data_IF_723869119502
#
_entry.id   IF_723869119502
#
_cell.length_a   1.000
_cell.length_b   1.000
_cell.length_c   1.000
_cell.angle_alpha   90.00
_cell.angle_beta   90.00
_cell.angle_gamma   90.00
#
_symmetry.space_group_name_H-M   'P 1'
#
loop_
_entity.id
_entity.type
_entity.pdbx_description
1 polymer ?
#
# COMPACT_ATOMS: atom_id res chain seq x y z
N UNK A 1 -22.09 9.44 21.09
CA UNK A 1 -21.50 10.33 20.06
C UNK A 1 -22.88 10.50 19.03
N UNK A 2 -23.22 11.87 18.78
CA UNK A 2 -24.17 11.91 18.07
C UNK A 2 -24.08 11.35 16.77
N UNK A 3 -24.72 10.83 15.93
CA UNK A 3 -24.57 9.79 14.61
C UNK A 3 -23.98 11.03 13.38
N UNK A 4 -23.01 10.76 12.47
CA UNK A 4 -22.55 11.91 11.50
C UNK A 4 -23.62 11.24 10.54
N UNK A 5 -24.70 11.74 10.66
CA UNK A 5 -25.54 12.15 9.61
C UNK A 5 -25.54 12.82 8.47
N UNK A 6 -25.39 12.72 6.97
CA UNK A 6 -25.36 13.68 5.86
C UNK A 6 -26.97 14.15 5.59
N UNK A 7 -28.30 13.08 5.97
CA UNK A 7 -29.81 13.39 5.90
C UNK A 7 -29.68 13.21 4.21
N UNK A 8 -29.07 12.06 3.81
CA UNK A 8 -29.11 11.60 2.32
C UNK A 8 -29.34 10.28 2.45
N UNK A 9 -29.57 10.02 1.87
CA UNK A 9 -29.94 8.12 1.08
C UNK A 9 -29.06 8.04 0.07
N UNK A 10 -28.12 7.58 0.04
CA UNK A 10 -26.63 7.39 -0.51
C UNK A 10 -25.78 6.94 0.19
N UNK A 11 -25.43 5.27 -0.69
CA UNK A 11 -24.54 4.70 -0.13
C UNK A 11 -23.14 5.30 -0.26
N UNK A 12 -22.71 6.59 -0.43
CA UNK A 12 -21.29 7.35 -0.40
C UNK A 12 -21.89 7.85 0.66
N UNK A 13 -22.52 8.27 0.89
CA UNK A 13 -23.02 8.99 2.27
C UNK A 13 -23.09 8.29 3.64
N UNK A 14 -23.57 7.25 2.93
CA UNK A 14 -23.33 6.08 4.00
C UNK A 14 -22.01 5.35 4.70
N UNK A 15 -21.21 5.19 3.09
CA UNK A 15 -19.84 4.82 3.96
C UNK A 15 -18.87 5.75 4.05
N UNK A 16 -19.12 7.38 4.21
CA UNK A 16 -18.74 8.21 4.71
C UNK A 16 -18.77 8.65 5.91
N UNK A 17 -19.94 8.34 6.15
CA UNK A 17 -20.33 8.35 8.00
C UNK A 17 -19.55 7.32 8.89
N UNK A 18 -19.06 6.05 7.93
CA UNK A 18 -18.01 5.06 8.87
C UNK A 18 -16.72 5.35 8.55
N UNK A 19 -16.57 5.76 7.06
CA UNK A 19 -14.96 5.70 7.18
C UNK A 19 -14.18 7.08 6.77
N UNK A 20 -15.64 8.09 6.40
CA UNK A 20 -14.79 9.66 5.75
C UNK A 20 -14.14 10.05 7.18
N UNK A 21 -13.80 10.20 8.04
CA UNK A 21 -13.15 10.66 9.59
C UNK A 21 -11.32 10.40 8.63
N UNK A 22 -10.76 11.96 9.20
CA UNK A 22 -9.71 11.82 9.27
C UNK A 22 -9.07 10.63 9.55
N UNK A 23 -8.01 10.08 9.03
CA UNK A 23 -7.23 8.66 9.71
C UNK A 23 -8.12 7.53 9.28
N UNK A 24 -9.26 7.27 9.23
CA UNK A 24 -10.03 5.84 9.11
C UNK A 24 -9.62 4.66 7.96
N UNK A 25 -9.21 5.56 6.95
CA UNK A 25 -8.89 5.13 5.86
C UNK A 25 -7.26 4.64 5.55
N UNK A 26 -6.39 5.45 6.46
CA UNK A 26 -5.45 4.95 6.63
C UNK A 26 -4.97 4.00 7.88
N UNK A 27 -6.44 3.55 8.20
CA UNK A 27 -5.80 2.59 9.50
C UNK A 27 -6.50 1.24 8.74
N UNK A 28 -7.46 1.22 7.93
CA UNK A 28 -8.11 0.23 7.17
C UNK A 28 -7.20 -0.32 6.24
N UNK A 29 -6.39 0.48 5.67
CA UNK A 29 -4.94 0.31 4.40
C UNK A 29 -4.04 -0.46 5.35
N UNK A 30 -3.47 0.14 6.57
CA UNK A 30 -2.62 -1.06 7.59
C UNK A 30 -3.10 -2.30 7.64
N UNK A 31 -5.13 -2.13 7.78
CA UNK A 31 -5.29 -3.61 8.28
C UNK A 31 -5.67 -4.19 7.26
N UNK A 32 -5.49 -4.06 5.69
CA UNK A 32 -5.57 -4.43 4.72
C UNK A 32 -4.28 -5.73 4.36
N UNK A 33 -2.91 -4.76 5.23
CA UNK A 33 -1.59 -5.92 4.84
C UNK A 33 -1.82 -7.51 5.73
N UNK A 34 -2.64 -6.79 6.95
CA UNK A 34 -2.63 -7.76 8.07
C UNK A 34 -3.23 -7.60 9.31
N UNK A 35 -3.53 -8.20 10.19
CA UNK A 35 -3.87 -7.60 11.56
C UNK A 35 -2.66 -6.97 12.40
N UNK A 36 -2.53 -5.82 13.12
CA UNK A 36 -1.89 -5.15 13.72
C UNK A 36 -2.36 -4.77 15.17
N UNK A 37 -1.23 -4.77 16.03
CA UNK A 37 -1.32 -4.49 17.11
C UNK A 37 -1.70 -2.66 17.68
N UNK A 38 -1.94 -2.17 18.66
CA UNK A 38 -2.50 -1.13 18.90
C UNK A 38 -1.20 -0.11 18.64
N UNK A 39 -0.15 -0.70 18.64
CA UNK A 39 1.57 -0.48 18.88
C UNK A 39 1.84 -0.13 17.53
N UNK A 40 1.61 -1.17 16.59
CA UNK A 40 2.02 -0.97 14.94
C UNK A 40 1.09 -0.24 14.40
N UNK A 41 -0.23 -0.03 14.54
CA UNK A 41 -0.63 0.89 14.10
C UNK A 41 -0.19 2.37 14.45
N UNK A 42 -0.06 2.53 15.66
CA UNK A 42 0.67 4.28 16.41
C UNK A 42 2.08 4.02 15.62
N UNK A 43 2.61 2.93 15.10
CA UNK A 43 4.37 2.86 14.49
C UNK A 43 3.82 3.61 12.94
N UNK A 44 2.75 2.87 12.28
CA UNK A 44 2.72 3.00 10.91
C UNK A 44 1.98 4.41 10.40
N UNK A 45 1.42 4.93 11.64
CA UNK A 45 0.67 6.10 11.75
C UNK A 45 1.23 6.97 12.66
N UNK A 46 2.81 7.71 12.39
CA UNK A 46 3.75 8.46 13.76
C UNK A 46 2.86 9.85 13.98
N UNK A 47 2.39 10.17 12.79
CA UNK A 47 1.45 11.88 13.06
C UNK A 47 -0.04 11.64 13.62
N UNK A 48 -0.65 10.57 13.68
CA UNK A 48 -2.18 10.59 14.20
C UNK A 48 -1.68 10.51 16.06
N UNK A 49 -2.38 11.76 16.19
CA UNK A 49 -2.35 11.54 18.24
C UNK A 49 -3.27 9.93 18.89
N UNK A 50 -2.46 10.07 19.89
CA UNK A 50 -2.96 8.58 20.42
C UNK A 50 -4.20 8.85 21.26
N UNK A 51 -4.86 10.09 20.94
CA UNK A 51 -6.70 9.91 21.67
C UNK A 51 -7.22 9.70 20.44
N UNK A 52 -7.11 10.29 19.52
CA UNK A 52 -7.59 10.38 17.58
C UNK A 52 -7.21 8.91 17.35
N UNK A 53 -6.35 8.24 17.69
CA UNK A 53 -5.72 6.43 16.84
C UNK A 53 -6.94 5.78 18.25
N UNK A 54 -7.36 5.92 19.24
CA UNK A 54 -8.08 5.10 20.05
C UNK A 54 -9.56 5.96 19.85
N UNK A 55 -9.92 6.54 19.26
CA UNK A 55 -11.85 6.90 18.68
C UNK A 55 -11.65 6.47 17.52
N UNK A 56 -10.46 6.60 16.45
CA UNK A 56 -11.25 6.21 14.92
C UNK A 56 -11.03 4.41 15.59
N UNK A 57 -10.58 4.00 16.24
CA UNK A 57 -10.60 2.07 16.43
C UNK A 57 -11.95 1.89 16.75
N UNK A 58 -12.36 2.91 17.84
CA UNK A 58 -13.94 2.64 18.74
C UNK A 58 -14.85 2.47 17.78
N UNK A 59 -14.39 3.64 16.89
CA UNK A 59 -15.95 4.12 16.39
C UNK A 59 -16.09 3.01 14.70
N UNK A 60 -14.56 2.79 14.00
CA UNK A 60 -14.68 1.69 12.96
C UNK A 60 -15.06 0.46 13.64
N UNK A 61 -14.80 0.00 14.78
CA UNK A 61 -15.25 -1.57 15.80
C UNK A 61 -16.82 -1.36 15.48
N UNK A 62 -17.44 -0.13 16.56
CA UNK A 62 -18.82 -0.08 16.32
C UNK A 62 -19.15 0.07 14.93
N UNK A 63 -18.97 0.51 13.71
CA UNK A 63 -19.08 0.15 12.75
C UNK A 63 -18.94 -0.87 11.95
N UNK A 64 -18.54 -2.07 12.56
CA UNK A 64 -18.49 -3.24 12.17
C UNK A 64 -17.53 -3.02 11.15
N UNK A 65 -16.36 -2.11 10.50
CA UNK A 65 -15.35 -2.36 10.09
C UNK A 65 -14.45 -3.22 9.94
N UNK A 66 -13.86 -2.72 11.90
CA UNK A 66 -12.58 -3.51 12.38
C UNK A 66 -13.29 -4.61 13.54
N UNK A 67 -12.34 -5.56 13.75
CA UNK A 67 -12.60 -6.40 15.18
C UNK A 67 -11.29 -6.70 16.09
N UNK A 68 -11.33 -6.36 17.01
CA UNK A 68 -10.56 -6.66 18.26
C UNK A 68 -10.49 -8.40 17.98
N UNK A 69 -9.46 -9.33 17.91
CA UNK A 69 -9.15 -10.57 18.06
C UNK A 69 -8.02 -10.91 18.59
N UNK A 70 -7.85 -11.93 19.28
CA UNK A 70 -6.91 -12.49 19.89
C UNK A 70 -5.95 -13.16 19.30
N UNK A 71 -4.67 -12.80 19.19
CA UNK A 71 -3.62 -13.38 18.43
C UNK A 71 -1.94 -13.94 19.55
N UNK A 72 -1.89 -14.88 19.88
CA UNK A 72 -1.02 -15.37 20.39
C UNK A 72 -1.62 -15.15 21.80
N UNK A 73 -0.41 -14.16 22.33
CA UNK A 73 -0.49 -13.57 23.81
C UNK A 73 -0.67 -11.90 23.83
N UNK A 74 -1.49 -11.60 22.49
CA UNK A 74 -1.86 -9.93 22.31
C UNK A 74 -3.47 -9.72 21.63
N UNK A 75 -3.63 -8.62 21.95
CA UNK A 75 -4.96 -8.42 21.17
C UNK A 75 -4.36 -7.45 19.94
N UNK A 76 -5.15 -7.87 18.38
CA UNK A 76 -4.44 -6.74 17.37
C UNK A 76 -6.45 -6.35 17.23
N UNK A 77 -5.92 -5.42 16.35
CA UNK A 77 -7.43 -5.16 15.43
C UNK A 77 -6.99 -5.98 13.96
N UNK A 78 -8.32 -5.87 13.31
CA UNK A 78 -8.34 -7.25 12.17
C UNK A 78 -9.89 -6.65 11.51
N UNK A 79 -9.16 -6.22 10.17
CA UNK A 79 -10.78 -6.36 9.64
C UNK A 79 -11.61 -7.47 9.77
N UNK A 80 -13.25 -6.98 9.60
CA UNK A 80 -14.07 -8.19 9.70
C UNK A 80 -13.90 -8.05 7.83
N UNK A 81 -15.35 -9.18 7.26
CA UNK A 81 -15.96 -8.84 6.24
C UNK A 81 -15.94 -8.18 5.16
N UNK A 82 -16.78 -7.12 5.82
CA UNK A 82 -17.36 -5.85 5.06
C UNK A 82 -16.41 -4.88 5.50
N UNK A 83 -15.45 -4.90 6.81
CA UNK A 83 -14.25 -3.59 6.02
C UNK A 83 -13.32 -4.73 5.01
N UNK A 84 -12.98 -5.66 4.86
CA UNK A 84 -12.25 -6.05 3.39
C UNK A 84 -12.74 -5.76 1.97
N UNK A 85 -13.80 -5.47 2.45
CA UNK A 85 -14.92 -4.99 1.33
C UNK A 85 -14.19 -3.36 0.94
N UNK A 86 -13.65 -2.80 1.42
CA UNK A 86 -12.95 -1.25 1.31
C UNK A 86 -11.55 -1.76 0.57
N UNK A 87 -11.22 -3.12 0.05
CA UNK A 87 -9.60 -2.83 -0.44
C UNK A 87 -9.60 -2.70 -1.54
N UNK A 88 -10.40 -2.32 -2.52
CA UNK A 88 -10.53 -2.02 -3.90
C UNK A 88 -11.05 -0.46 -4.14
N UNK A 89 -11.37 0.28 -3.04
CA UNK A 89 -11.75 1.41 -2.66
C UNK A 89 -10.52 1.92 -2.05
N UNK A 90 -9.97 1.28 -1.50
CA UNK A 90 -8.22 1.98 -0.75
C UNK A 90 -7.62 1.66 -1.81
N UNK A 91 -7.36 0.92 -2.84
CA UNK A 91 -6.61 0.44 -4.30
C UNK A 91 -6.71 2.04 -4.83
N UNK A 92 -7.78 1.65 -5.41
CA UNK A 92 -8.67 2.64 -6.07
C UNK A 92 -8.09 4.53 -5.77
N UNK A 93 -8.25 4.94 -4.68
CA UNK A 93 -7.68 6.06 -3.98
C UNK A 93 -6.60 5.95 -3.71
N UNK A 94 -5.71 4.60 -3.78
CA UNK A 94 -4.07 4.77 -3.77
C UNK A 94 -3.46 4.82 -5.47
N UNK A 95 -4.56 4.30 -6.35
CA UNK A 95 -3.94 5.07 -7.73
C UNK A 95 -4.39 6.35 -7.97
N UNK A 96 -5.41 7.05 -7.46
CA UNK A 96 -5.39 8.33 -7.98
C UNK A 96 -4.97 8.95 -7.10
N UNK A 97 -4.62 8.66 -5.84
CA UNK A 97 -3.60 9.88 -5.38
C UNK A 97 -2.25 9.74 -5.59
N UNK A 98 -1.69 8.49 -6.20
CA UNK A 98 0.02 8.52 -7.18
C UNK A 98 -0.29 9.07 -8.50
N UNK A 99 -1.34 9.10 -9.12
CA UNK A 99 -1.16 9.68 -10.30
C UNK A 99 -1.72 11.09 -10.34
N UNK A 100 -2.17 12.05 -8.98
CA UNK A 100 -2.39 13.43 -8.98
C UNK A 100 -1.29 13.98 -8.38
N UNK A 101 -0.45 13.32 -7.57
CA UNK A 101 0.16 13.91 -6.86
C UNK A 101 1.96 14.72 -7.78
N UNK A 102 2.16 15.87 -6.91
CA UNK A 102 3.44 16.37 -7.62
C UNK A 102 4.32 15.71 -6.41
N UNK A 103 5.83 15.35 -6.62
CA UNK A 103 7.10 15.05 -6.24
C UNK A 103 6.71 14.92 -4.71
N UNK A 104 6.65 13.67 -4.09
CA UNK A 104 6.54 13.50 -2.30
C UNK A 104 6.88 14.28 -1.92
N UNK A 105 6.79 15.39 -1.03
CA UNK A 105 7.71 16.29 -0.22
C UNK A 105 8.39 15.50 0.44
N UNK A 106 9.76 15.52 0.29
CA UNK A 106 10.90 15.20 1.03
C UNK A 106 10.81 15.03 2.97
N UNK A 107 9.36 15.10 2.90
CA UNK A 107 8.90 14.93 4.73
C UNK A 107 8.29 13.49 5.12
N UNK A 108 7.69 12.97 3.97
CA UNK A 108 6.78 11.91 3.72
C UNK A 108 7.31 10.69 4.04
N UNK A 109 6.89 9.68 5.07
CA UNK A 109 7.55 8.49 6.20
C UNK A 109 6.77 7.36 5.37
N UNK A 110 7.77 6.72 4.32
CA UNK A 110 7.18 5.46 3.91
C UNK A 110 7.04 4.27 5.21
N UNK A 111 6.30 3.62 5.37
CA UNK A 111 6.12 2.50 5.93
C UNK A 111 5.94 1.28 5.14
N UNK A 112 6.65 -0.12 5.73
CA UNK A 112 6.22 -1.52 5.03
C UNK A 112 4.63 -1.46 4.49
N UNK A 113 3.80 -1.15 5.48
CA UNK A 113 2.17 -1.39 4.92
C UNK A 113 1.55 -0.04 3.53
N UNK A 114 2.59 0.81 4.20
CA UNK A 114 1.61 2.04 2.81
C UNK A 114 2.33 1.44 1.40
N UNK A 115 3.87 1.11 1.75
CA UNK A 115 4.43 0.66 0.39
C UNK A 115 3.73 -0.89 -0.25
N UNK A 116 3.41 -1.54 0.51
CA UNK A 116 2.93 -2.53 -0.11
C UNK A 116 1.40 -2.61 -0.47
N UNK A 117 0.40 -1.47 0.13
CA UNK A 117 -0.64 -0.83 -0.61
C UNK A 117 -0.34 -0.45 -1.75
N UNK A 118 0.98 0.52 -1.99
CA UNK A 118 0.97 1.45 -2.95
C UNK A 118 1.60 0.41 -4.49
N UNK A 119 2.20 -0.46 -3.77
CA UNK A 119 2.70 -1.61 -4.81
C UNK A 119 1.47 -2.07 -5.46
N UNK A 120 0.67 -2.57 -4.53
CA UNK A 120 -0.66 -3.16 -4.93
C UNK A 120 -1.43 -2.60 -5.45
N UNK A 121 -1.72 -1.44 -5.29
CA UNK A 121 -2.40 -0.38 -5.90
C UNK A 121 -2.09 -0.07 -7.86
N UNK A 122 -0.75 -0.21 -7.94
CA UNK A 122 -0.04 -0.27 -8.83
C UNK A 122 0.16 -1.02 -9.74
N UNK A 123 -0.21 -2.49 -9.31
CA UNK A 123 0.11 -4.13 -9.96
C UNK A 123 -0.59 -4.12 -10.93
N UNK A 124 -0.31 -4.68 -12.21
CA UNK A 124 -0.70 -4.91 -13.09
C UNK A 124 -1.01 -6.61 -13.83
N UNK A 125 -1.95 -7.13 -13.20
CA UNK A 125 -2.45 -8.22 -13.67
C UNK A 125 -2.18 -8.81 -15.07
N UNK A 126 -2.15 -8.09 -15.60
CA UNK A 126 -2.54 -8.32 -17.44
C UNK A 126 -1.15 -8.35 -17.66
N UNK A 127 -0.20 -7.34 -17.60
CA UNK A 127 1.29 -7.21 -17.98
C UNK A 127 2.37 -8.10 -17.12
N UNK A 128 2.30 -8.45 -15.89
CA UNK A 128 2.53 -9.77 -14.71
C UNK A 128 2.14 -11.14 -15.74
N UNK A 129 1.13 -11.70 -16.26
CA UNK A 129 0.65 -12.58 -16.78
C UNK A 129 1.54 -12.30 -18.03
N UNK A 130 2.21 -11.80 -18.70
CA UNK A 130 3.21 -11.97 -19.88
C UNK A 130 4.36 -12.22 -19.27
N UNK A 131 4.59 -12.48 -18.07
CA UNK A 131 6.20 -12.64 -17.71
C UNK A 131 6.15 -13.99 -16.98
N UNK A 132 7.47 -14.76 -16.88
CA UNK A 132 7.96 -15.60 -15.96
C UNK A 132 7.06 -15.54 -14.63
N UNK A 133 7.42 -16.16 -13.60
CA UNK A 133 7.18 -16.05 -12.09
C UNK A 133 8.60 -15.29 -11.88
N UNK A 134 9.00 -14.28 -10.76
CA UNK A 134 9.74 -13.69 -10.57
C UNK A 134 9.71 -12.90 -9.01
N UNK A 135 10.52 -12.80 -8.47
CA UNK A 135 10.79 -12.79 -7.25
C UNK A 135 11.86 -11.41 -6.97
N UNK A 136 11.27 -10.51 -6.24
CA UNK A 136 11.74 -8.84 -5.82
C UNK A 136 12.08 -8.69 -4.48
N UNK A 137 12.82 -8.57 -4.30
CA UNK A 137 13.36 -7.61 -3.55
C UNK A 137 13.46 -6.25 -3.04
N UNK A 138 12.47 -5.32 -2.59
CA UNK A 138 12.20 -4.22 -2.67
C UNK A 138 12.67 -3.32 -1.74
N UNK A 139 13.82 -2.73 -1.39
CA UNK A 139 13.96 -2.03 -0.22
C UNK A 139 13.78 -0.72 -0.42
N UNK A 140 12.85 0.04 -0.21
CA UNK A 140 12.41 1.16 -0.82
C UNK A 140 12.21 2.19 0.87
N UNK A 141 13.58 3.15 0.84
CA UNK A 141 13.01 3.87 2.16
C UNK A 141 12.00 3.41 3.57
N UNK A 142 12.99 3.06 4.53
CA UNK A 142 11.92 3.13 5.57
C UNK A 142 11.29 1.20 5.02
N UNK A 143 11.15 0.60 4.17
CA UNK A 143 10.71 -0.64 3.60
C UNK A 143 11.29 -1.76 3.23
N UNK A 144 11.22 -3.12 3.77
CA UNK A 144 12.35 -4.15 3.22
C UNK A 144 11.12 -5.18 2.96
N UNK A 145 10.76 -5.26 1.41
CA UNK A 145 9.81 -6.12 1.02
C UNK A 145 10.19 -7.10 0.11
N UNK A 146 9.65 -8.40 0.12
CA UNK A 146 9.38 -9.92 -0.88
C UNK A 146 8.49 -9.35 -1.49
N UNK A 147 8.49 -9.17 -2.79
CA UNK A 147 7.36 -9.34 -3.80
C UNK A 147 7.38 -10.90 -4.35
N UNK A 148 6.25 -11.84 -4.43
CA UNK A 148 6.51 -12.84 -5.50
C UNK A 148 4.95 -12.33 -6.53
N UNK A 149 5.89 -12.62 -7.79
CA UNK A 149 4.95 -12.05 -9.05
C UNK A 149 4.50 -13.42 -9.77
N UNK A 150 3.53 -13.91 -9.58
CA UNK A 150 3.30 -15.09 -10.25
C UNK A 150 2.16 -15.36 -11.39
N UNK A 151 2.43 -15.17 -12.53
CA UNK A 151 1.33 -14.98 -13.23
C UNK A 151 0.12 -13.36 -12.85
N UNK A 152 -1.16 -13.63 -12.55
CA UNK A 152 -1.90 -12.39 -12.53
C UNK A 152 -1.97 -12.28 -10.76
N UNK A 153 -1.09 -13.10 -10.10
CA UNK A 153 -0.84 -13.14 -8.69
C UNK A 153 0.03 -12.13 -8.04
N UNK A 154 0.06 -11.01 -7.11
CA UNK A 154 1.24 -10.61 -6.52
C UNK A 154 1.52 -10.90 -4.63
N UNK A 155 2.12 -11.42 -3.99
CA UNK A 155 1.87 -11.31 -2.75
C UNK A 155 3.20 -10.81 -2.22
N UNK A 156 2.99 -9.96 -1.31
CA UNK A 156 3.82 -9.14 -1.02
C UNK A 156 4.07 -9.06 0.77
N UNK A 157 5.35 -9.07 1.34
CA UNK A 157 5.46 -9.69 2.84
C UNK A 157 6.56 -9.15 3.20
N UNK A 158 6.77 -8.22 4.31
CA UNK A 158 8.13 -7.89 4.86
C UNK A 158 9.24 -9.11 4.84
N UNK A 159 10.57 -8.57 4.24
CA UNK A 159 11.64 -9.65 4.05
C UNK A 159 12.38 -10.04 5.01
N UNK A 160 12.39 -11.05 5.18
CA UNK A 160 13.07 -12.14 6.44
C UNK A 160 14.62 -12.49 5.84
N UNK A 161 15.77 -12.87 6.93
CA UNK A 161 16.87 -12.89 6.32
C UNK A 161 16.81 -14.36 5.83
N UNK A 162 15.77 -15.28 6.36
CA UNK A 162 15.80 -16.44 5.70
C UNK A 162 14.81 -16.76 4.80
N UNK A 163 14.75 -15.72 3.71
CA UNK A 163 14.21 -16.34 2.55
C UNK A 163 15.05 -16.62 1.16
N UNK A 164 14.51 -17.19 0.24
CA UNK A 164 14.79 -17.72 -1.01
C UNK A 164 15.89 -16.01 -1.56
N UNK A 165 16.68 -16.36 -1.97
CA UNK A 165 17.49 -15.61 -3.10
C UNK A 165 16.59 -15.09 -4.04
N UNK A 166 16.34 -14.04 -3.96
CA UNK A 166 15.56 -13.19 -5.02
C UNK A 166 15.91 -13.34 -6.54
N UNK A 167 15.41 -13.23 -7.47
CA UNK A 167 15.45 -12.46 -9.15
C UNK A 167 16.35 -11.77 -8.86
N UNK A 168 15.39 -10.58 -8.48
CA UNK A 168 16.52 -9.08 -8.20
C UNK A 168 15.97 -8.63 -7.15
N UNK A 169 17.19 -7.90 -6.41
CA UNK A 169 17.32 -7.48 -5.16
C UNK A 169 18.04 -5.62 -5.49
N UNK A 170 16.72 -4.74 -4.94
CA UNK A 170 17.30 -3.60 -5.39
C UNK A 170 16.91 -2.23 -4.06
N UNK A 171 17.37 -1.35 -4.32
CA UNK A 171 16.92 -0.25 -3.32
C UNK A 171 17.03 1.03 -3.98
N UNK A 172 15.62 1.61 -3.65
CA UNK A 172 15.28 2.97 -4.07
C UNK A 172 14.91 4.01 -3.07
N UNK A 173 14.72 5.07 -3.22
CA UNK A 173 13.82 6.14 -1.91
C UNK A 173 13.18 6.60 -3.04
N UNK A 174 12.30 7.42 -2.11
CA UNK A 174 10.73 8.15 -2.24
C UNK A 174 10.64 7.98 -3.96
N UNK A 175 11.70 8.80 -4.77
CA UNK A 175 11.85 8.61 -5.89
C UNK A 175 11.30 7.82 -6.81
N UNK A 176 10.95 6.27 -6.27
CA UNK A 176 10.47 5.48 -7.26
C UNK A 176 9.28 5.75 -7.72
N UNK A 177 8.53 6.54 -7.21
CA UNK A 177 7.41 7.30 -7.54
C UNK A 177 7.36 7.14 -9.57
N UNK A 178 8.51 8.07 -9.81
CA UNK A 178 8.20 8.41 -11.28
C UNK A 178 8.78 7.42 -12.12
N UNK A 179 9.51 6.35 -11.68
CA UNK A 179 9.22 4.89 -12.21
C UNK A 179 8.25 4.23 -12.67
N UNK A 180 7.34 4.08 -11.07
CA UNK A 180 5.89 3.77 -10.92
C UNK A 180 4.98 4.93 -11.33
N UNK A 181 4.72 5.62 -12.00
CA UNK A 181 4.04 7.11 -12.57
C UNK A 181 4.43 6.75 -14.18
N UNK A 182 5.91 5.90 -14.24
CA UNK A 182 6.15 6.11 -15.72
C UNK A 182 6.35 7.50 -16.33
N UNK A 183 7.25 8.51 -15.51
CA UNK A 183 7.81 9.63 -15.85
C UNK A 183 9.57 9.28 -16.19
N UNK A 184 9.81 7.92 -15.70
CA UNK A 184 11.20 7.70 -16.40
C UNK A 184 11.21 6.48 -16.54
N UNK A 185 12.07 6.26 -17.68
CA UNK A 185 12.45 4.62 -17.75
C UNK A 185 13.15 3.60 -16.74
N UNK A 186 12.91 2.45 -16.78
CA UNK A 186 13.39 2.02 -15.85
C UNK A 186 15.28 1.67 -15.82
N UNK A 187 16.03 1.79 -17.44
CA UNK A 187 16.74 2.23 -17.30
C UNK A 187 17.32 3.40 -16.92
N UNK A 188 16.91 4.59 -16.99
CA UNK A 188 16.75 5.71 -16.90
C UNK A 188 16.75 6.15 -15.29
N UNK A 189 16.17 5.53 -14.70
CA UNK A 189 16.24 5.04 -13.30
C UNK A 189 16.94 4.77 -12.08
N UNK A 190 17.41 3.51 -13.10
CA UNK A 190 18.90 3.14 -12.85
C UNK A 190 20.38 4.14 -12.80
N UNK A 191 20.02 4.09 -14.11
CA UNK A 191 21.26 5.66 -14.49
C UNK A 191 21.13 6.79 -13.71
N UNK A 192 20.11 7.34 -13.12
CA UNK A 192 19.87 8.32 -12.50
C UNK A 192 20.19 8.47 -10.86
N UNK A 193 19.90 6.89 -10.47
CA UNK A 193 20.33 6.84 -9.29
C UNK A 193 18.77 6.53 -8.36
N UNK A 194 18.08 6.97 -8.96
CA UNK A 194 16.77 6.65 -8.34
C UNK A 194 16.42 5.24 -8.10
N UNK A 195 17.15 4.01 -8.70
CA UNK A 195 17.13 2.76 -8.39
C UNK A 195 18.11 2.24 -8.32
N UNK A 196 18.72 1.36 -7.42
CA UNK A 196 20.13 0.77 -7.67
C UNK A 196 20.53 -0.60 -7.05
N UNK A 197 20.75 -1.16 -8.59
CA UNK A 197 20.40 -3.08 -8.16
C UNK A 197 21.47 -3.09 -7.02
N UNK A 198 21.13 -4.25 -6.38
CA UNK A 198 22.37 -4.52 -5.49
C UNK A 198 22.50 -6.43 -5.35
N UNK A 199 21.54 -7.01 -6.22
CA UNK A 199 21.99 -8.49 -7.06
C UNK A 199 21.12 -8.69 -8.00
N UNK A 200 21.29 -10.06 -8.88
CA UNK A 200 20.37 -10.59 -9.74
C UNK A 200 20.14 -9.89 -10.88
N UNK A 201 19.75 -10.14 -12.01
CA UNK A 201 19.75 -9.37 -13.36
C UNK A 201 18.43 -8.49 -13.41
N UNK A 202 19.70 -7.07 -14.26
CA UNK A 202 18.79 -5.66 -13.55
C UNK A 202 18.14 -5.52 -14.87
N UNK A 203 18.08 -6.40 -15.90
CA UNK A 203 17.15 -6.25 -16.82
C UNK A 203 15.29 -6.73 -16.26
N UNK A 204 15.42 -7.22 -15.23
CA UNK A 204 14.42 -7.34 -14.46
C UNK A 204 13.59 -6.05 -13.88
N UNK A 205 14.50 -4.87 -14.20
CA UNK A 205 13.55 -3.79 -13.43
C UNK A 205 12.71 -3.38 -14.82
N UNK A 206 12.65 -4.15 -15.82
CA UNK A 206 12.10 -3.22 -16.77
C UNK A 206 10.55 -3.98 -16.68
N UNK A 207 10.94 -4.97 -16.53
CA UNK A 207 9.94 -6.41 -15.94
C UNK A 207 9.25 -5.54 -14.44
N UNK A 208 9.61 -5.09 -13.93
CA UNK A 208 8.99 -4.37 -12.65
C UNK A 208 8.58 -3.41 -13.00
N UNK A 209 9.05 -2.79 -13.73
CA UNK A 209 8.39 -1.34 -14.15
C UNK A 209 6.94 -1.40 -14.66
N UNK A 210 6.99 -2.63 -15.60
CA UNK A 210 5.77 -2.63 -16.57
C UNK A 210 4.59 -3.39 -15.50
N UNK A 211 4.88 -4.77 -14.95
CA UNK A 211 4.14 -4.36 -13.89
C UNK A 211 3.84 -3.64 -12.83
N UNK A 212 4.33 -2.64 -12.18
CA UNK A 212 3.81 -1.97 -11.05
C UNK A 212 3.66 -0.46 -11.52
N UNK A 213 2.99 -0.46 -12.28
CA UNK A 213 2.86 0.84 -13.28
C UNK A 213 1.55 2.13 -13.03
N UNK A 214 0.94 2.75 -13.32
CA UNK A 214 0.18 3.32 -13.04
C UNK A 214 -0.23 3.22 -14.94
N UNK A 215 -1.13 3.00 -14.88
CA UNK A 215 -1.89 3.28 -16.45
C UNK A 215 -2.27 4.52 -16.59
N UNK A 216 -1.36 5.30 -17.45
CA UNK A 216 -2.21 6.34 -17.85
C UNK A 216 -3.47 6.33 -18.86
N UNK A 217 -4.58 6.37 -18.24
CA UNK A 217 -5.53 6.73 -18.63
C UNK A 217 -5.48 7.89 -19.29
N UNK A 218 -5.54 8.12 -20.67
CA UNK A 218 -5.51 9.41 -20.98
C UNK A 218 -7.12 9.81 -20.60
N UNK A 219 -6.74 11.35 -19.57
CA UNK A 219 -7.96 11.65 -19.33
C UNK A 219 -8.58 12.22 -20.50
N UNK A 220 -9.36 12.42 -21.53
CA UNK A 220 -9.97 12.98 -22.12
C UNK A 220 -10.40 14.52 -21.72
N UNK A 221 -9.74 15.18 -21.65
CA UNK A 221 -10.09 17.20 -21.98
C UNK A 221 -11.28 17.74 -22.49
#
# INVERSE_FOLDING_TARGET
MAARDYGQYSGVASALELVGERWALLIVRDLLVGPRRYTDLKAGLPRIPTNILSTRLKELQEGGVIRRAPLHHSVVYDLTDFGRGLEDIVLALGRWGLSSADAPSNTGIITSDSMTIDLRSTFRADAASTFEPTTYRARITGADLLLVVDGATLRVAPSTLDMATPDLDFAAGASIRSLIAGDVTADSAVEQGIVRILAGNAHLMNRFAATFSLSRQAVPF
#
